data_IF_230226078135
#
_entry.id   IF_230226078135
#
_cell.length_a   1.000
_cell.length_b   1.000
_cell.length_c   1.000
_cell.angle_alpha   90.00
_cell.angle_beta   90.00
_cell.angle_gamma   90.00
#
_symmetry.space_group_name_H-M   'P 1'
#
loop_
_entity.id
_entity.type
_entity.pdbx_description
1 polymer ?
#
# COMPACT_ATOMS: atom_id res chain seq x y z
N UNK A 1 -16.61 -7.83 -44.57
CA UNK A 1 -16.20 -9.07 -43.52
C UNK A 1 -17.68 -9.06 -42.49
N UNK A 2 -18.08 -10.54 -42.56
CA UNK A 2 -19.50 -11.03 -41.88
C UNK A 2 -19.19 -10.17 -40.33
N UNK A 3 -20.29 -10.31 -39.68
CA UNK A 3 -20.48 -9.51 -38.46
C UNK A 3 -19.80 -10.71 -37.49
N UNK A 4 -19.92 -12.09 -37.35
CA UNK A 4 -19.29 -12.98 -37.26
C UNK A 4 -17.61 -12.61 -36.90
N UNK A 5 -17.00 -12.13 -37.63
CA UNK A 5 -15.73 -11.87 -37.95
C UNK A 5 -15.23 -10.56 -36.96
N UNK A 6 -16.20 -9.83 -37.22
CA UNK A 6 -16.33 -8.51 -36.25
C UNK A 6 -16.43 -8.53 -34.94
N UNK A 7 -17.13 -9.65 -34.05
CA UNK A 7 -17.36 -10.05 -33.23
C UNK A 7 -16.18 -10.79 -32.71
N UNK A 8 -15.31 -11.64 -33.06
CA UNK A 8 -14.24 -12.39 -33.08
C UNK A 8 -13.21 -11.29 -32.59
N UNK A 9 -12.78 -10.18 -33.46
CA UNK A 9 -11.98 -9.16 -33.60
C UNK A 9 -12.39 -8.80 -32.37
N UNK A 10 -13.75 -8.14 -31.82
CA UNK A 10 -14.11 -7.25 -30.71
C UNK A 10 -13.71 -7.88 -29.39
N UNK A 11 -13.76 -8.98 -29.56
CA UNK A 11 -13.53 -10.18 -28.05
C UNK A 11 -12.26 -10.27 -27.71
N UNK A 12 -11.37 -10.27 -28.90
CA UNK A 12 -10.29 -10.40 -29.16
C UNK A 12 -9.41 -8.91 -28.25
N UNK A 13 -9.72 -8.07 -28.90
CA UNK A 13 -9.30 -6.36 -28.12
C UNK A 13 -9.81 -6.63 -26.74
N UNK A 14 -11.14 -6.76 -26.09
CA UNK A 14 -11.28 -7.11 -25.13
C UNK A 14 -10.22 -7.92 -24.28
N UNK A 15 -10.07 -8.89 -24.67
CA UNK A 15 -9.38 -9.95 -23.99
C UNK A 15 -7.81 -9.59 -23.47
N UNK A 16 -7.19 -8.71 -24.58
CA UNK A 16 -6.25 -8.27 -24.52
C UNK A 16 -6.06 -6.87 -23.59
N UNK A 17 -7.19 -5.99 -23.77
CA UNK A 17 -7.54 -5.21 -22.23
C UNK A 17 -7.61 -5.36 -20.98
N UNK A 18 -8.43 -6.25 -21.03
CA UNK A 18 -8.26 -7.22 -20.02
C UNK A 18 -7.06 -7.40 -18.90
N UNK A 19 -6.54 -8.36 -19.88
CA UNK A 19 -4.82 -9.03 -19.77
C UNK A 19 -4.09 -7.72 -19.06
N UNK A 20 -3.88 -6.59 -19.71
CA UNK A 20 -3.04 -5.28 -19.57
C UNK A 20 -3.26 -4.92 -18.47
N UNK A 21 -4.80 -4.45 -18.12
CA UNK A 21 -5.54 -3.82 -17.15
C UNK A 21 -4.85 -4.72 -15.92
N UNK A 22 -5.32 -6.33 -15.58
CA UNK A 22 -4.69 -7.07 -14.67
C UNK A 22 -3.22 -7.11 -13.98
N UNK A 23 -2.71 -6.50 -15.08
CA UNK A 23 -1.28 -7.27 -15.13
C UNK A 23 -0.69 -5.59 -14.41
N UNK A 24 -1.28 -4.47 -14.76
CA UNK A 24 -1.18 -3.16 -13.80
C UNK A 24 -1.76 -3.21 -12.59
N UNK A 25 -2.98 -3.95 -11.94
CA UNK A 25 -3.53 -3.81 -10.77
C UNK A 25 -2.94 -4.82 -10.38
N UNK A 26 -2.36 -5.75 -11.19
CA UNK A 26 -1.50 -6.69 -9.70
C UNK A 26 0.31 -6.07 -9.58
N UNK A 27 1.10 -5.56 -10.22
CA UNK A 27 1.74 -4.62 -10.10
C UNK A 27 1.93 -3.65 -9.15
N UNK A 28 0.99 -3.20 -9.29
CA UNK A 28 -0.07 -1.63 -8.25
C UNK A 28 0.25 -2.38 -6.95
N UNK A 29 -0.50 -3.53 -6.44
CA UNK A 29 -0.83 -4.47 -5.60
C UNK A 29 0.20 -4.80 -5.04
N UNK A 30 0.99 -5.68 -5.65
CA UNK A 30 2.76 -5.48 -5.10
C UNK A 30 3.35 -4.71 -4.62
N UNK A 31 3.40 -3.53 -5.00
CA UNK A 31 3.72 -2.21 -4.72
C UNK A 31 3.21 -1.80 -3.52
N UNK A 32 2.10 -1.34 -3.43
CA UNK A 32 1.52 -1.14 -2.23
C UNK A 32 1.46 -2.24 -1.14
N UNK A 33 1.86 -3.60 -1.51
CA UNK A 33 2.46 -4.39 -0.27
C UNK A 33 3.77 -4.25 0.35
N UNK A 34 4.44 -3.84 -0.65
CA UNK A 34 6.36 -3.75 -0.38
C UNK A 34 5.81 -2.72 0.93
N UNK A 35 5.16 -1.04 0.60
CA UNK A 35 5.25 0.24 0.80
C UNK A 35 4.83 -0.11 1.80
N UNK A 36 3.35 -0.93 2.17
CA UNK A 36 3.09 -1.31 3.86
C UNK A 36 3.79 -1.94 4.80
N UNK A 37 4.33 -3.13 4.39
CA UNK A 37 5.34 -3.85 5.09
C UNK A 37 6.61 -2.83 5.25
N UNK A 38 7.31 -1.77 4.88
CA UNK A 38 8.01 -1.25 5.12
C UNK A 38 7.79 0.08 6.24
N UNK A 39 5.97 0.56 5.85
CA UNK A 39 5.66 1.53 7.03
C UNK A 39 5.36 0.67 8.19
N UNK A 40 5.20 -0.89 8.20
CA UNK A 40 5.40 -1.19 9.19
C UNK A 40 6.55 -1.69 9.97
N UNK A 41 7.19 -1.94 9.47
CA UNK A 41 8.91 -1.92 9.52
C UNK A 41 8.92 -0.68 10.13
N UNK A 42 8.67 0.57 9.96
CA UNK A 42 9.30 2.03 10.29
C UNK A 42 8.64 2.64 11.31
N UNK A 43 7.23 2.11 11.73
CA UNK A 43 6.43 2.19 12.88
C UNK A 43 6.62 2.00 14.09
N UNK A 44 6.69 2.94 15.18
CA UNK A 44 6.89 2.48 16.23
C UNK A 44 5.98 1.95 16.79
N UNK A 45 6.00 0.65 17.23
CA UNK A 45 5.00 0.08 18.24
C UNK A 45 4.66 0.73 18.72
N UNK A 46 3.37 0.52 19.62
CA UNK A 46 2.62 0.66 20.67
C UNK A 46 3.83 0.63 22.22
N UNK A 47 4.42 0.12 22.10
CA UNK A 47 5.23 -0.02 23.25
C UNK A 47 6.07 1.24 23.46
N UNK A 48 7.11 1.14 21.64
CA UNK A 48 7.89 2.26 21.80
C UNK A 48 7.03 3.66 22.01
N UNK A 49 6.18 3.96 21.76
CA UNK A 49 5.07 4.92 22.07
C UNK A 49 5.21 5.00 23.27
N UNK A 50 4.60 4.11 24.20
CA UNK A 50 4.35 3.83 26.08
C UNK A 50 5.80 4.31 26.59
N UNK A 51 7.06 3.53 25.88
CA UNK A 51 8.43 4.20 26.34
C UNK A 51 8.74 5.35 26.29
N UNK A 52 8.34 6.17 24.70
CA UNK A 52 8.77 7.48 24.50
C UNK A 52 7.86 8.39 25.53
N UNK A 53 6.27 7.97 25.78
CA UNK A 53 5.65 8.75 26.85
C UNK A 53 5.82 8.78 28.36
N UNK A 54 7.03 7.91 28.58
CA UNK A 54 6.90 7.71 30.23
C UNK A 54 8.43 8.81 30.17
N UNK A 55 9.30 8.69 29.46
CA UNK A 55 10.53 9.28 29.26
C UNK A 55 10.04 10.91 29.11
N UNK A 56 9.37 11.29 28.16
CA UNK A 56 8.83 12.83 28.01
C UNK A 56 8.31 13.24 29.40
N UNK A 57 7.49 12.17 30.08
CA UNK A 57 6.22 12.53 31.32
C UNK A 57 7.80 12.81 32.58
N UNK A 58 8.85 12.46 32.73
CA UNK A 58 10.11 12.16 33.34
C UNK A 58 10.93 13.91 33.29
N UNK A 59 11.56 13.79 32.02
CA UNK A 59 12.04 14.89 31.49
C UNK A 59 11.06 16.27 31.58
N UNK A 60 9.63 16.49 31.42
CA UNK A 60 8.66 17.59 32.21
C UNK A 60 8.83 17.63 33.71
N UNK A 61 8.61 16.85 34.17
CA UNK A 61 9.19 16.86 35.98
C UNK A 61 10.13 17.30 36.21
N UNK A 62 11.19 16.95 35.58
CA UNK A 62 12.84 17.31 35.68
C UNK A 62 13.12 19.04 35.43
N UNK A 63 12.14 18.91 34.37
CA UNK A 63 12.18 20.98 34.01
C UNK A 63 11.40 21.47 35.00
N UNK A 64 10.12 20.66 35.13
CA UNK A 64 8.96 21.75 36.14
C UNK A 64 10.05 21.60 37.57
N UNK A 65 10.40 21.11 38.13
CA UNK A 65 10.98 20.87 39.27
C UNK A 65 12.44 21.83 39.48
N UNK A 66 12.91 22.62 38.42
CA UNK A 66 14.02 23.62 38.31
C UNK A 66 13.50 24.65 38.29
#
# INVERSE_FOLDING_TARGET
MDGQTLIRKDIKEVKEEAKKTEGRLTGRIDKLGLQIANLEDDAPTVGEFDNLDKRVKRLEKQVASV
#
